data_IF_563272633696
#
_entry.id   IF_563272633696
#
_cell.length_a   1.000
_cell.length_b   1.000
_cell.length_c   1.000
_cell.angle_alpha   90.00
_cell.angle_beta   90.00
_cell.angle_gamma   90.00
#
_symmetry.space_group_name_H-M   'P 1'
#
loop_
_entity.id
_entity.type
_entity.pdbx_description
1 polymer ?
#
# COMPACT_ATOMS: atom_id res chain seq x y z
N UNK A 1 83.17 -24.59 -27.90
CA UNK A 1 81.65 -25.81 -27.85
C UNK A 1 80.94 -24.51 -26.15
N UNK A 2 79.19 -24.65 -27.02
CA UNK A 2 78.92 -23.66 -25.91
C UNK A 2 77.71 -23.25 -26.84
N UNK A 3 76.58 -23.95 -26.60
CA UNK A 3 75.27 -23.87 -27.77
C UNK A 3 74.16 -22.81 -27.16
N UNK A 4 73.62 -22.33 -27.90
CA UNK A 4 72.70 -21.58 -27.48
C UNK A 4 71.59 -21.27 -27.50
N UNK A 5 70.81 -20.59 -26.71
CA UNK A 5 69.46 -20.61 -26.76
C UNK A 5 68.98 -19.20 -26.80
N UNK A 6 67.91 -18.74 -27.48
CA UNK A 6 67.24 -17.34 -27.73
C UNK A 6 66.38 -17.49 -26.85
N UNK A 7 66.31 -17.12 -25.87
CA UNK A 7 65.32 -16.71 -24.98
C UNK A 7 64.49 -15.38 -25.22
N UNK A 8 63.40 -15.77 -26.12
CA UNK A 8 62.48 -14.45 -26.38
C UNK A 8 62.08 -13.83 -25.17
N UNK A 9 62.45 -12.50 -24.97
CA UNK A 9 61.82 -11.56 -24.26
C UNK A 9 60.24 -10.72 -24.65
N UNK A 10 59.51 -11.01 -23.96
CA UNK A 10 58.28 -11.05 -24.15
C UNK A 10 58.11 -9.68 -23.59
N UNK A 11 58.45 -8.94 -24.39
CA UNK A 11 57.90 -7.36 -24.08
C UNK A 11 56.16 -7.10 -23.45
N UNK A 12 56.05 -7.34 -22.62
CA UNK A 12 54.77 -7.38 -22.07
C UNK A 12 54.38 -5.54 -22.35
N UNK A 13 53.54 -5.20 -22.85
CA UNK A 13 53.29 -3.54 -22.86
C UNK A 13 52.18 -3.41 -22.64
N UNK A 14 52.01 -2.95 -21.29
CA UNK A 14 50.69 -2.71 -20.43
C UNK A 14 49.94 -1.24 -21.05
N UNK A 15 48.84 -1.99 -22.47
CA UNK A 15 48.38 -1.10 -22.79
C UNK A 15 47.24 -1.11 -21.76
N UNK A 16 46.94 0.38 -21.01
CA UNK A 16 46.33 0.80 -20.34
C UNK A 16 45.47 1.54 -21.04
N UNK A 17 44.14 1.10 -20.98
CA UNK A 17 42.54 1.45 -21.56
C UNK A 17 42.45 3.15 -20.94
N UNK A 18 42.53 3.83 -21.67
CA UNK A 18 42.67 5.63 -21.36
C UNK A 18 40.71 5.23 -20.42
N UNK A 19 40.82 5.62 -19.49
CA UNK A 19 39.29 6.05 -19.12
C UNK A 19 38.91 7.03 -20.31
N UNK A 20 37.53 6.75 -21.27
CA UNK A 20 36.98 8.08 -21.90
C UNK A 20 36.27 8.79 -20.75
N UNK A 21 36.62 10.03 -21.34
CA UNK A 21 35.76 11.18 -20.44
C UNK A 21 35.02 11.51 -21.12
N UNK A 22 33.83 11.01 -20.43
CA UNK A 22 32.48 11.70 -21.60
C UNK A 22 31.18 11.02 -21.02
N UNK A 23 31.07 9.69 -20.40
CA UNK A 23 30.19 8.62 -20.15
C UNK A 23 29.86 9.10 -18.79
N UNK A 24 30.03 9.99 -17.73
CA UNK A 24 29.72 9.97 -16.02
C UNK A 24 28.26 10.73 -15.86
N UNK A 25 28.34 11.57 -17.07
CA UNK A 25 26.71 12.48 -16.87
C UNK A 25 25.85 11.84 -17.12
N UNK A 26 25.89 11.26 -18.28
CA UNK A 26 24.94 10.53 -19.09
C UNK A 26 24.56 9.36 -18.45
N UNK A 27 25.13 8.39 -17.52
CA UNK A 27 25.20 7.79 -16.56
C UNK A 27 24.83 8.14 -15.58
N UNK A 28 25.36 9.17 -14.47
CA UNK A 28 24.64 10.07 -13.58
C UNK A 28 23.26 10.56 -14.17
N UNK A 29 22.67 11.10 -14.88
CA UNK A 29 21.40 11.24 -15.25
C UNK A 29 20.52 10.00 -15.37
N UNK A 30 20.84 9.12 -15.99
CA UNK A 30 20.10 7.98 -16.56
C UNK A 30 20.18 7.35 -14.92
N UNK A 31 20.92 7.32 -14.05
CA UNK A 31 20.65 6.77 -12.65
C UNK A 31 19.54 7.41 -11.80
N UNK A 32 20.00 9.01 -12.31
CA UNK A 32 18.64 9.82 -10.89
C UNK A 32 17.49 9.92 -11.53
N UNK A 33 17.17 9.75 -13.00
CA UNK A 33 16.18 9.66 -13.64
C UNK A 33 15.68 8.15 -13.05
N UNK A 34 16.63 7.35 -13.49
CA UNK A 34 15.42 5.81 -13.27
C UNK A 34 15.48 5.59 -11.45
N UNK A 35 15.86 6.46 -10.62
CA UNK A 35 15.51 6.94 -9.12
C UNK A 35 14.51 7.75 -8.92
N UNK A 36 14.35 8.80 -9.94
CA UNK A 36 13.10 9.52 -9.49
C UNK A 36 11.98 8.35 -10.27
N UNK A 37 12.30 7.77 -11.23
CA UNK A 37 10.79 6.87 -12.00
C UNK A 37 10.71 5.68 -11.11
N UNK A 38 11.97 5.17 -10.40
CA UNK A 38 11.18 4.03 -9.24
C UNK A 38 10.49 4.70 -8.25
N UNK A 39 11.30 5.64 -7.64
CA UNK A 39 10.62 6.78 -6.56
C UNK A 39 8.66 6.68 -6.87
N UNK A 40 8.38 7.54 -8.18
CA UNK A 40 6.96 7.71 -8.17
C UNK A 40 6.08 6.47 -8.44
N UNK A 41 6.85 5.42 -9.27
CA UNK A 41 6.07 4.19 -8.89
C UNK A 41 5.84 2.88 -8.23
N UNK A 42 6.60 3.56 -7.29
CA UNK A 42 6.70 3.11 -5.43
C UNK A 42 5.60 3.73 -5.26
N UNK A 43 5.60 5.22 -5.12
CA UNK A 43 4.77 6.26 -4.43
C UNK A 43 3.07 6.03 -5.49
N UNK A 44 3.11 5.50 -6.35
CA UNK A 44 1.46 5.21 -7.02
C UNK A 44 1.08 3.66 -5.87
N UNK A 45 2.00 3.08 -5.99
CA UNK A 45 1.54 1.36 -5.46
C UNK A 45 1.12 2.00 -4.08
N UNK A 46 1.78 2.75 -3.26
CA UNK A 46 1.24 2.86 -1.92
C UNK A 46 0.69 4.24 -1.77
N UNK A 47 -0.01 4.66 -2.87
CA UNK A 47 -1.12 5.70 -3.21
C UNK A 47 -2.45 4.91 -3.68
N UNK A 48 -2.36 3.67 -3.64
CA UNK A 48 -3.68 3.08 -4.12
C UNK A 48 -5.06 2.74 -2.71
N UNK A 49 -3.77 2.76 -1.50
CA UNK A 49 -4.65 2.43 -0.52
C UNK A 49 -4.18 3.43 0.80
N UNK A 50 -4.08 4.69 0.86
CA UNK A 50 -3.35 5.14 2.27
C UNK A 50 -3.98 4.74 3.49
N UNK A 51 -5.10 4.77 3.69
CA UNK A 51 -6.25 4.65 4.71
C UNK A 51 -5.69 2.58 5.25
N UNK A 52 -5.43 1.92 4.34
CA UNK A 52 -5.72 0.65 4.34
C UNK A 52 -3.84 0.52 4.89
N UNK A 53 -3.03 0.78 4.67
CA UNK A 53 -1.76 1.39 5.18
C UNK A 53 -0.90 2.21 6.47
N UNK A 54 -2.81 2.49 6.94
CA UNK A 54 -2.33 3.55 7.96
C UNK A 54 -1.95 4.63 7.80
N UNK A 55 -1.52 5.21 6.62
CA UNK A 55 -1.03 6.25 6.81
C UNK A 55 -1.69 7.49 6.42
N UNK A 56 -2.88 8.07 6.54
CA UNK A 56 -3.97 8.84 6.33
C UNK A 56 -3.20 10.40 5.89
N UNK A 57 -2.02 10.71 6.47
CA UNK A 57 -1.73 11.76 5.69
C UNK A 57 -0.65 11.43 5.18
N UNK A 58 -0.29 11.43 3.59
CA UNK A 58 0.58 11.28 2.44
C UNK A 58 0.95 12.67 2.06
N UNK A 59 1.90 12.91 1.60
CA UNK A 59 2.11 14.06 0.48
C UNK A 59 1.05 14.29 -0.96
N UNK A 60 0.39 13.75 -1.18
CA UNK A 60 -0.53 13.36 -2.44
C UNK A 60 -1.85 12.71 -1.69
N UNK A 61 -2.00 12.85 -0.61
CA UNK A 61 -3.50 12.95 -0.24
C UNK A 61 -4.45 14.26 0.11
N UNK A 62 -5.22 14.43 -0.61
CA UNK A 62 -6.36 14.73 -1.80
C UNK A 62 -7.41 15.36 -0.15
N UNK A 63 -8.14 16.26 -0.05
CA UNK A 63 -9.25 16.26 0.54
C UNK A 63 -10.35 15.08 0.45
N UNK A 64 -10.46 14.32 0.01
CA UNK A 64 -11.65 12.94 -0.87
C UNK A 64 -10.68 11.83 0.42
N UNK A 65 -9.03 11.73 0.55
CA UNK A 65 -8.56 11.36 1.40
C UNK A 65 -9.11 11.16 3.01
N UNK A 66 -8.96 12.57 2.85
CA UNK A 66 -9.07 12.95 4.50
C UNK A 66 -10.55 12.80 4.67
N UNK A 67 -11.45 12.93 4.26
CA UNK A 67 -12.91 12.79 4.21
C UNK A 67 -13.36 11.08 4.53
N UNK A 68 -12.65 10.42 3.73
CA UNK A 68 -12.37 8.92 3.81
C UNK A 68 -12.22 8.39 4.89
N UNK A 69 -10.82 9.10 5.70
CA UNK A 69 -10.23 8.83 6.73
C UNK A 69 -11.42 9.31 7.79
N UNK A 70 -11.77 10.08 7.99
CA UNK A 70 -12.77 10.51 8.73
C UNK A 70 -13.87 9.41 9.06
N UNK A 71 -14.27 9.11 8.06
CA UNK A 71 -15.66 7.88 8.16
C UNK A 71 -14.98 6.89 8.24
N UNK A 72 -13.98 6.22 8.12
CA UNK A 72 -13.11 5.23 8.25
C UNK A 72 -12.75 5.40 9.81
N UNK A 73 -12.64 6.30 10.32
CA UNK A 73 -12.33 6.14 11.97
C UNK A 73 -13.45 6.29 12.44
N UNK A 74 -14.92 6.30 12.19
CA UNK A 74 -15.92 5.97 12.46
C UNK A 74 -16.27 4.97 12.66
N UNK A 75 -16.03 4.37 11.57
CA UNK A 75 -16.51 2.80 11.28
C UNK A 75 -15.48 1.83 12.69
N UNK A 76 -14.01 1.79 12.63
CA UNK A 76 -13.19 1.77 13.32
C UNK A 76 -13.52 2.02 15.37
N UNK A 77 -14.13 2.92 15.54
CA UNK A 77 -14.73 3.58 16.83
C UNK A 77 -15.83 2.87 17.26
N UNK A 78 -16.49 2.66 16.04
CA UNK A 78 -17.93 1.82 16.25
C UNK A 78 -17.52 0.19 16.23
N UNK A 79 -16.81 -0.08 15.65
CA UNK A 79 -16.48 -1.69 15.71
C UNK A 79 -15.99 -2.05 17.45
N UNK A 80 -14.82 -1.53 17.79
CA UNK A 80 -14.20 -1.25 19.14
C UNK A 80 -15.37 -1.32 20.18
N UNK A 81 -16.28 0.04 20.26
CA UNK A 81 -17.19 0.40 21.10
C UNK A 81 -18.18 -0.93 21.32
N UNK A 82 -18.96 -1.19 19.90
CA UNK A 82 -19.82 -2.76 20.14
C UNK A 82 -18.37 -3.83 20.51
N UNK A 83 -17.53 -4.49 20.01
CA UNK A 83 -16.95 -5.55 20.44
C UNK A 83 -16.83 -5.44 21.86
N UNK A 84 -16.23 -4.68 22.28
CA UNK A 84 -15.82 -4.15 23.93
C UNK A 84 -17.33 -4.34 24.63
N UNK A 85 -18.48 -3.89 24.24
CA UNK A 85 -19.75 -4.25 25.16
C UNK A 85 -20.26 -5.89 24.89
N UNK A 86 -19.99 -6.37 24.16
CA UNK A 86 -20.74 -7.50 23.57
C UNK A 86 -19.70 -8.84 23.95
N UNK A 87 -18.36 -8.47 23.77
CA UNK A 87 -17.23 -9.04 24.01
C UNK A 87 -17.21 -10.27 22.48
N UNK A 88 -18.26 -9.91 21.93
CA UNK A 88 -17.95 -10.62 20.72
C UNK A 88 -18.25 -9.87 19.51
N UNK A 89 -17.58 -10.01 17.85
CA UNK A 89 -17.90 -9.15 16.56
C UNK A 89 -19.72 -8.85 16.36
N UNK A 90 -20.43 -9.87 17.02
CA UNK A 90 -21.48 -10.15 15.76
C UNK A 90 -22.48 -8.71 15.87
N UNK A 91 -22.77 -8.21 16.57
CA UNK A 91 -23.09 -6.75 16.54
C UNK A 91 -22.29 -5.57 15.38
N UNK A 92 -21.10 -5.62 15.08
CA UNK A 92 -20.15 -4.83 14.45
C UNK A 92 -20.89 -4.23 13.32
N UNK A 93 -21.33 -5.14 12.29
CA UNK A 93 -22.29 -4.77 10.73
C UNK A 93 -23.29 -3.78 11.26
N UNK A 94 -24.04 -4.30 11.99
CA UNK A 94 -25.01 -3.01 12.34
C UNK A 94 -24.61 -1.62 13.61
N UNK A 95 -23.75 -1.59 14.04
CA UNK A 95 -22.54 -0.64 14.71
C UNK A 95 -21.89 0.30 13.46
N UNK A 96 -21.97 -0.24 12.33
CA UNK A 96 -21.24 0.63 11.60
C UNK A 96 -22.09 0.92 10.25
N UNK A 97 -23.22 0.34 10.48
CA UNK A 97 -24.18 0.92 9.43
C UNK A 97 -25.05 1.79 9.63
N UNK A 98 -24.25 3.27 9.83
CA UNK A 98 -24.54 4.96 9.91
C UNK A 98 -24.31 5.94 9.35
N UNK A 99 -25.17 6.53 8.95
CA UNK A 99 -24.74 8.21 8.45
C UNK A 99 -24.31 8.17 7.09
N UNK A 100 -23.13 7.97 6.80
CA UNK A 100 -22.40 8.38 5.49
C UNK A 100 -21.95 6.19 5.52
N UNK A 101 -22.08 5.42 5.77
CA UNK A 101 -21.89 4.00 5.73
C UNK A 101 -22.80 3.31 5.20
N UNK A 102 -22.87 3.00 4.47
CA UNK A 102 -23.90 1.55 3.92
C UNK A 102 -23.15 0.17 4.13
N UNK A 103 -23.47 -0.68 4.31
CA UNK A 103 -23.20 -2.46 4.41
C UNK A 103 -23.81 -2.81 3.67
N UNK A 104 -22.92 -3.21 2.60
CA UNK A 104 -23.23 -4.31 1.69
C UNK A 104 -23.63 -5.83 1.37
N UNK A 105 -22.37 -6.36 2.26
CA UNK A 105 -22.35 -7.43 2.28
C UNK A 105 -21.84 -8.22 3.80
N UNK A 106 -21.59 -9.25 4.46
CA UNK A 106 -21.56 -8.81 5.78
C UNK A 106 -21.03 -10.65 5.97
N UNK A 107 -19.82 -11.49 5.86
CA UNK A 107 -19.93 -12.80 6.44
C UNK A 107 -19.32 -12.35 8.05
N UNK A 108 -20.01 -13.11 8.77
CA UNK A 108 -19.48 -13.10 10.05
C UNK A 108 -18.95 -14.65 10.73
N UNK A 109 -17.75 -14.71 11.00
CA UNK A 109 -17.14 -15.89 11.20
C UNK A 109 -17.90 -16.58 12.40
N UNK A 110 -18.50 -18.02 12.52
CA UNK A 110 -18.93 -18.32 13.52
C UNK A 110 -18.66 -18.49 15.16
N UNK A 111 -17.32 -18.35 15.10
CA UNK A 111 -16.74 -17.90 16.78
C UNK A 111 -17.01 -16.42 16.64
N UNK A 112 -17.52 -15.79 16.15
CA UNK A 112 -17.58 -14.38 16.82
C UNK A 112 -17.05 -13.37 16.87
N UNK A 113 -15.48 -14.06 16.29
CA UNK A 113 -14.09 -13.49 16.63
C UNK A 113 -13.13 -12.56 15.28
N UNK A 114 -14.02 -12.71 13.96
CA UNK A 114 -13.58 -12.43 12.89
C UNK A 114 -15.09 -11.59 12.25
N UNK A 115 -14.92 -10.74 11.19
CA UNK A 115 -16.07 -10.25 10.68
C UNK A 115 -15.81 -9.65 9.15
N UNK A 116 -15.98 -9.61 8.08
CA UNK A 116 -15.83 -9.21 6.60
C UNK A 116 -17.24 -8.81 6.51
N UNK A 117 -16.57 -7.32 6.11
CA UNK A 117 -17.98 -6.13 5.41
C UNK A 117 -17.34 -5.62 4.57
N UNK A 118 -17.91 -5.92 3.16
CA UNK A 118 -18.32 -4.69 2.26
C UNK A 118 -19.01 -3.78 2.18
N UNK A 119 -18.35 -2.49 2.38
CA UNK A 119 -18.89 -1.03 3.01
C UNK A 119 -18.87 -0.32 1.71
N UNK A 120 -19.97 0.67 1.19
CA UNK A 120 -19.93 1.68 0.43
C UNK A 120 -20.07 3.04 1.56
N UNK A 121 -19.42 3.82 1.22
CA UNK A 121 -18.68 4.94 2.18
C UNK A 121 -19.41 6.23 1.24
N UNK A 122 -20.25 6.94 2.05
CA UNK A 122 -20.63 8.33 0.91
C UNK A 122 -19.75 9.27 1.00
N UNK A 123 -18.96 9.93 0.44
CA UNK A 123 -17.96 10.71 0.74
C UNK A 123 -18.25 12.35 -0.26
N UNK A 124 -19.02 13.26 1.01
CA UNK A 124 -19.35 14.68 0.74
C UNK A 124 -19.08 15.29 -0.77
N UNK A 125 -17.43 15.08 -1.04
CA UNK A 125 -16.83 15.75 -1.86
C UNK A 125 -16.58 14.89 -3.15
N UNK A 126 -16.59 13.62 -3.59
CA UNK A 126 -15.65 12.34 -4.06
C UNK A 126 -17.16 11.39 -4.45
N UNK A 127 -17.86 11.36 -3.63
CA UNK A 127 -19.02 10.27 -4.18
C UNK A 127 -19.02 8.95 -3.56
N UNK A 128 -19.32 7.70 -3.92
CA UNK A 128 -19.42 6.69 -3.44
C UNK A 128 -17.89 5.98 -3.28
N UNK A 129 -17.63 5.47 -2.54
CA UNK A 129 -16.13 4.90 -2.38
C UNK A 129 -16.71 3.39 -1.56
N UNK A 130 -15.91 2.18 -2.09
CA UNK A 130 -16.35 0.99 -1.60
C UNK A 130 -15.16 0.36 -0.78
N UNK A 131 -15.04 0.02 0.11
CA UNK A 131 -14.17 -0.82 1.21
C UNK A 131 -14.61 -2.01 1.69
N UNK A 132 -13.68 -2.76 1.33
CA UNK A 132 -13.65 -4.28 1.95
C UNK A 132 -13.26 -4.25 3.50
N UNK A 133 -13.90 -4.24 4.62
CA UNK A 133 -13.34 -4.47 6.13
C UNK A 133 -13.19 -5.88 6.85
N UNK A 134 -12.20 -5.71 7.42
CA UNK A 134 -11.76 -7.13 8.11
C UNK A 134 -11.78 -6.59 9.63
N UNK A 135 -12.62 -6.91 10.50
CA UNK A 135 -12.19 -6.50 12.01
C UNK A 135 -11.80 -7.86 12.55
N UNK A 136 -10.96 -8.20 13.62
CA UNK A 136 -10.48 -9.22 14.33
C UNK A 136 -10.63 -8.95 15.44
N UNK A 137 -11.34 -10.15 16.27
CA UNK A 137 -11.49 -9.85 17.69
C UNK A 137 -10.23 -10.25 18.18
N UNK A 138 -9.26 -10.49 18.07
CA UNK A 138 -8.02 -10.21 19.23
C UNK A 138 -8.08 -8.77 19.82
N UNK A 139 -7.52 -9.31 21.31
CA UNK A 139 -7.52 -8.05 21.89
C UNK A 139 -6.50 -7.81 22.11
N UNK A 140 -5.59 -6.37 21.61
CA UNK A 140 -6.98 -5.43 20.74
C UNK A 140 -7.39 -5.52 19.66
N UNK A 141 -9.15 -5.26 19.64
CA UNK A 141 -9.67 -5.21 18.24
C UNK A 141 -8.70 -4.63 16.90
N UNK A 142 -8.28 -5.51 15.96
CA UNK A 142 -7.80 -4.85 14.76
C UNK A 142 -8.48 -4.82 13.52
N UNK A 143 -8.54 -3.65 13.11
CA UNK A 143 -9.17 -3.68 11.94
C UNK A 143 -8.64 -2.77 10.49
N UNK A 144 -8.72 -4.24 9.56
CA UNK A 144 -7.78 -3.68 8.34
C UNK A 144 -8.82 -3.49 7.20
N UNK A 145 -8.42 -2.62 6.45
CA UNK A 145 -9.44 -2.30 5.47
C UNK A 145 -8.38 -2.59 3.97
N UNK A 146 -9.34 -2.76 2.98
CA UNK A 146 -9.35 -2.14 1.26
C UNK A 146 -10.09 -1.68 0.80
N UNK A 147 -9.35 -1.10 -0.53
CA UNK A 147 -10.20 -0.58 -1.20
C UNK A 147 -10.39 -1.80 -2.59
N UNK A 148 -11.99 -1.97 -2.74
CA UNK A 148 -12.36 -2.02 -3.70
C UNK A 148 -13.37 -1.26 -4.67
N UNK A 149 -13.51 -1.94 -5.75
CA UNK A 149 -14.75 -1.36 -6.77
C UNK A 149 -15.92 -1.38 -6.23
N UNK A 150 -16.84 -0.07 -6.58
CA UNK A 150 -17.87 -0.55 -6.51
C UNK A 150 -18.72 -1.53 -6.91
N UNK A 151 -18.65 -3.08 -7.49
CA UNK A 151 -19.38 -3.39 -8.04
C UNK A 151 -21.24 -3.68 -7.66
N UNK A 152 -21.49 -3.19 -8.60
CA UNK A 152 -23.19 -3.83 -8.40
C UNK A 152 -23.48 -5.39 -7.81
N UNK A 153 -23.56 -5.50 -6.80
CA UNK A 153 -24.31 -6.69 -6.35
C UNK A 153 -25.75 -6.61 -7.05
N UNK A 154 -25.79 -7.95 -8.12
CA UNK A 154 -27.27 -8.22 -8.37
C UNK A 154 -28.17 -8.45 -7.52
N UNK A 155 -28.83 -7.68 -6.87
CA UNK A 155 -29.61 -8.50 -6.29
C UNK A 155 -30.48 -9.93 -5.98
#
# INVERSE_FOLDING_TARGET
MGFGTLGVVKRWELVTARPRPGGSRLAVAAVLTAVVAGVLVVGRVLAADPIGYGVPVWPFADSADVAEDRVMRSVVTAARADAASLGNLTGVPTAVAAGDVEVLDTEVQPSGMAVWMLLRLHVPSVGTRCREVVVLGATPVEVNSRTVACVRHPA
#
